data_IF_993295278495
#
_entry.id   IF_993295278495
#
_cell.length_a   1.000
_cell.length_b   1.000
_cell.length_c   1.000
_cell.angle_alpha   90.00
_cell.angle_beta   90.00
_cell.angle_gamma   90.00
#
_symmetry.space_group_name_H-M   'P 1'
#
loop_
_entity.id
_entity.type
_entity.pdbx_description
1 polymer ?
#
# COMPACT_ATOMS: atom_id res chain seq x y z
N UNK A 1 9.46 19.89 -4.83
CA UNK A 1 10.53 18.91 -5.63
C UNK A 1 10.22 17.44 -4.44
N UNK A 2 9.36 16.90 -4.85
CA UNK A 2 9.53 15.48 -4.33
C UNK A 2 9.94 14.53 -4.78
N UNK A 3 11.27 13.83 -4.08
CA UNK A 3 12.29 12.73 -4.50
C UNK A 3 11.75 11.75 -4.95
N UNK A 4 12.02 11.53 -6.32
CA UNK A 4 11.64 10.02 -6.89
C UNK A 4 12.79 9.62 -6.34
N UNK A 5 13.19 9.09 -5.34
CA UNK A 5 14.12 7.81 -4.71
C UNK A 5 13.66 6.14 -5.89
N UNK A 6 14.26 5.90 -6.35
CA UNK A 6 13.99 4.35 -7.50
C UNK A 6 13.27 3.09 -6.36
N UNK A 7 12.06 3.32 -6.72
CA UNK A 7 11.31 2.09 -6.63
C UNK A 7 10.15 1.97 -7.36
N UNK A 8 9.41 1.11 -7.86
CA UNK A 8 8.53 0.12 -8.56
C UNK A 8 7.50 1.44 -8.67
N UNK A 9 7.15 2.12 -9.73
CA UNK A 9 6.24 3.33 -9.49
C UNK A 9 4.74 2.77 -10.33
N UNK A 10 4.21 1.74 -10.11
CA UNK A 10 3.29 0.77 -9.86
C UNK A 10 2.29 1.31 -8.67
N UNK A 11 2.57 1.38 -7.28
CA UNK A 11 1.92 1.28 -5.84
C UNK A 11 2.01 2.36 -5.37
N UNK A 12 1.23 2.50 -4.96
CA UNK A 12 1.16 3.99 -3.74
C UNK A 12 1.77 3.36 -2.36
N UNK A 13 1.90 1.83 -2.00
CA UNK A 13 3.10 1.77 -0.91
C UNK A 13 3.77 0.34 -1.57
N UNK A 14 4.78 0.85 -1.53
CA UNK A 14 5.79 -0.47 -1.53
C UNK A 14 6.61 -1.06 -0.32
N UNK A 15 6.77 -2.17 0.61
CA UNK A 15 7.74 -2.51 1.45
C UNK A 15 7.97 -3.75 1.60
N UNK A 16 9.25 -4.31 2.21
CA UNK A 16 9.06 -5.24 2.79
C UNK A 16 8.00 -6.10 3.70
N UNK A 17 7.51 -7.28 4.07
CA UNK A 17 6.31 -7.12 4.86
C UNK A 17 6.99 -7.11 6.24
N UNK A 18 8.80 -7.25 6.61
CA UNK A 18 8.68 -6.96 8.58
C UNK A 18 8.69 -5.84 8.26
N UNK A 19 8.72 -4.31 7.56
CA UNK A 19 8.76 -3.13 7.76
C UNK A 19 7.34 -2.63 7.60
N UNK A 20 6.73 -3.47 6.52
CA UNK A 20 5.14 -3.05 7.09
C UNK A 20 4.35 -3.72 8.12
N UNK A 21 4.74 -4.79 9.15
CA UNK A 21 4.33 -5.27 10.13
C UNK A 21 4.53 -4.40 11.12
N UNK A 22 5.60 -3.01 11.17
CA UNK A 22 5.94 -2.60 12.08
C UNK A 22 5.99 -1.15 12.42
N UNK A 23 4.93 -0.81 10.63
CA UNK A 23 4.89 1.00 10.25
C UNK A 23 3.32 0.44 9.45
N UNK A 24 2.30 0.13 10.11
CA UNK A 24 1.25 0.68 9.89
C UNK A 24 0.68 1.52 9.73
N UNK A 25 0.95 2.72 10.56
CA UNK A 25 0.48 4.57 10.49
C UNK A 25 0.98 4.91 9.04
N UNK A 26 2.66 4.73 9.35
CA UNK A 26 3.35 4.71 7.86
C UNK A 26 2.60 4.16 6.82
N UNK A 27 2.34 3.27 6.72
CA UNK A 27 1.61 2.57 5.48
C UNK A 27 0.19 3.20 5.17
N UNK A 28 -0.37 3.32 6.30
CA UNK A 28 -1.74 4.67 6.13
C UNK A 28 -1.32 5.73 5.60
N UNK A 29 -0.49 6.61 5.68
CA UNK A 29 -0.31 7.94 5.76
C UNK A 29 0.25 7.77 4.29
N UNK A 30 0.84 6.86 3.31
CA UNK A 30 1.13 6.41 2.06
C UNK A 30 0.36 6.27 1.19
N UNK A 31 -0.51 6.06 1.56
CA UNK A 31 -1.61 5.32 0.79
C UNK A 31 -2.74 6.50 0.65
N UNK A 32 -3.01 7.35 1.94
CA UNK A 32 -3.43 9.00 1.95
C UNK A 32 -2.84 9.98 1.00
N UNK A 33 -1.53 10.35 0.98
CA UNK A 33 -0.77 10.90 0.37
C UNK A 33 -1.25 10.81 -0.99
N UNK A 34 -1.21 9.37 -1.74
CA UNK A 34 -1.39 8.97 -3.34
C UNK A 34 -2.56 9.01 -3.73
N UNK A 35 -3.74 8.50 -2.62
CA UNK A 35 -4.60 8.68 -2.79
C UNK A 35 -5.88 9.89 -2.89
N UNK A 36 -5.14 10.63 -2.20
CA UNK A 36 -5.18 12.28 -2.71
C UNK A 36 -5.29 12.98 -3.85
N UNK A 37 -3.95 12.35 -4.15
CA UNK A 37 -3.37 13.00 -5.45
C UNK A 37 -4.03 12.22 -6.82
N UNK A 38 -4.47 11.14 -6.82
CA UNK A 38 -5.67 10.63 -7.39
C UNK A 38 -6.93 11.00 -7.54
N UNK A 39 -7.18 12.31 -6.48
CA UNK A 39 -8.50 12.54 -6.09
C UNK A 39 -9.76 11.70 -6.14
N UNK A 40 -9.30 10.37 -4.49
CA UNK A 40 -10.08 9.51 -4.78
C UNK A 40 -9.65 9.11 -2.98
N UNK A 41 -10.32 10.30 -2.37
CA UNK A 41 -9.70 10.02 -0.43
C UNK A 41 -11.06 10.27 0.22
N UNK A 42 -12.41 9.67 0.31
CA UNK A 42 -13.12 10.07 1.00
C UNK A 42 -12.98 8.77 2.46
N UNK A 43 -13.47 9.18 3.45
CA UNK A 43 -14.18 8.73 4.56
C UNK A 43 -13.93 7.43 4.75
N UNK A 44 -14.63 6.53 4.04
CA UNK A 44 -14.96 5.36 4.05
C UNK A 44 -13.60 4.33 3.51
N UNK A 45 -12.64 5.29 2.51
CA UNK A 45 -11.63 4.52 1.79
C UNK A 45 -10.49 4.87 2.50
N UNK A 46 -10.44 5.54 3.73
CA UNK A 46 -9.28 5.78 4.61
C UNK A 46 -10.07 4.66 5.85
N UNK A 47 -11.01 4.24 6.56
CA UNK A 47 -11.08 3.47 6.81
C UNK A 47 -11.32 1.62 6.46
N UNK A 48 -11.56 1.97 5.42
CA UNK A 48 -11.06 0.49 4.59
C UNK A 48 -9.34 0.39 4.37
N UNK A 49 -8.75 1.17 4.10
CA UNK A 49 -7.27 0.69 4.56
C UNK A 49 -6.90 0.36 5.79
N UNK A 50 -7.35 1.18 6.62
CA UNK A 50 -7.00 0.82 8.21
C UNK A 50 -7.58 -0.71 8.45
N UNK A 51 -8.83 -0.83 8.29
CA UNK A 51 -8.78 -2.40 8.53
C UNK A 51 -8.23 -3.52 7.48
N UNK A 52 -7.77 -3.29 6.33
CA UNK A 52 -7.25 -3.43 5.49
C UNK A 52 -5.61 -4.08 6.29
N UNK A 53 -5.05 -2.73 6.71
CA UNK A 53 -3.58 -2.90 7.22
C UNK A 53 -4.03 -3.92 8.26
N UNK A 54 -4.52 -3.75 9.54
CA UNK A 54 -5.03 -4.28 10.90
C UNK A 54 -4.99 -5.81 10.28
N UNK A 55 -5.71 -6.37 9.25
CA UNK A 55 -5.72 -7.77 8.91
C UNK A 55 -4.59 -8.18 8.64
N UNK A 56 -3.93 -7.84 7.38
CA UNK A 56 -2.71 -8.39 7.04
C UNK A 56 -1.66 -8.33 7.55
N UNK A 57 -1.35 -7.32 8.43
CA UNK A 57 -0.54 -7.46 9.83
C UNK A 57 -0.55 -8.84 10.56
N UNK A 58 -1.84 -9.01 10.94
CA UNK A 58 -1.99 -10.11 11.48
C UNK A 58 -1.44 -12.09 10.65
N UNK A 59 -2.06 -11.48 9.78
CA UNK A 59 -2.18 -12.72 8.63
C UNK A 59 -0.72 -12.70 8.12
N UNK A 60 0.30 -11.95 8.18
CA UNK A 60 1.37 -12.03 7.47
C UNK A 60 2.58 -11.91 8.42
N UNK A 61 2.25 -12.13 9.47
CA UNK A 61 2.89 -12.50 11.14
C UNK A 61 4.05 -13.50 10.55
N UNK A 62 5.45 -13.15 10.68
CA UNK A 62 6.60 -14.13 10.64
C UNK A 62 6.61 -14.32 9.19
N UNK A 63 6.06 -13.95 7.80
CA UNK A 63 6.42 -13.90 6.68
C UNK A 63 7.65 -13.45 6.46
N UNK A 64 8.43 -13.45 5.15
CA UNK A 64 9.31 -13.01 4.47
C UNK A 64 8.71 -12.64 3.08
N UNK A 65 9.17 -11.15 2.50
CA UNK A 65 8.71 -11.35 1.31
C UNK A 65 8.19 -9.39 1.01
N UNK A 66 7.77 -8.94 0.38
CA UNK A 66 7.62 -7.72 0.07
C UNK A 66 5.94 -7.68 -0.13
N UNK A 67 5.50 -6.42 0.05
CA UNK A 67 3.93 -6.11 -0.07
C UNK A 67 3.81 -4.75 -0.69
N UNK A 68 2.97 -5.11 -1.61
CA UNK A 68 2.34 -3.34 -2.41
C UNK A 68 1.12 -3.14 -2.41
N UNK A 69 0.51 -2.24 -2.44
CA UNK A 69 -0.80 -2.06 -2.12
C UNK A 69 -1.05 -0.90 -3.01
N UNK A 70 -2.61 -0.87 -3.66
CA UNK A 70 -3.09 -0.07 -4.40
C UNK A 70 -1.91 -0.22 -5.95
N UNK A 71 -1.53 -1.35 -6.85
CA UNK A 71 -0.66 -1.61 -7.56
C UNK A 71 -1.69 -1.33 -9.34
N UNK A 72 -1.57 -0.76 -9.54
CA UNK A 72 -1.33 -0.41 -11.28
C UNK A 72 -1.37 -1.39 -11.64
N UNK A 73 -2.56 -1.63 -12.67
CA UNK A 73 -2.16 -2.77 -13.55
C UNK A 73 -2.63 -1.47 -15.50
N UNK A 74 -1.25 -1.09 -15.88
CA UNK A 74 -1.98 0.01 -17.16
C UNK A 74 -2.44 -0.60 -18.40
N UNK A 75 -1.80 -2.33 -18.47
CA UNK A 75 -2.51 -3.09 -19.28
C UNK A 75 -4.13 -3.26 -19.54
N UNK A 76 -4.68 -3.04 -18.16
CA UNK A 76 -6.18 -3.23 -18.24
C UNK A 76 -6.98 -2.37 -17.41
N UNK A 77 -6.19 -0.94 -17.19
CA UNK A 77 -6.54 0.14 -16.85
C UNK A 77 -7.32 0.06 -15.23
N UNK A 78 -6.72 -0.95 -14.41
CA UNK A 78 -7.13 -0.97 -13.56
C UNK A 78 -6.65 -1.09 -12.46
N UNK A 79 -6.60 -1.94 -11.17
CA UNK A 79 -5.93 -1.47 -9.88
C UNK A 79 -5.86 -2.73 -8.79
N UNK A 80 -5.02 -3.53 -8.44
CA UNK A 80 -5.22 -4.51 -7.52
C UNK A 80 -5.41 -3.38 -5.72
N UNK A 81 -5.68 -4.40 -4.93
CA UNK A 81 -5.52 -3.70 -3.75
C UNK A 81 -4.21 -4.02 -2.86
N UNK A 82 -3.60 -5.22 -3.10
CA UNK A 82 -2.72 -5.65 -2.10
C UNK A 82 -2.27 -6.37 -3.33
N UNK A 83 -0.63 -6.87 -3.62
CA UNK A 83 0.19 -7.83 -4.39
C UNK A 83 1.29 -8.04 -3.29
N UNK A 84 1.00 -9.79 -3.23
CA UNK A 84 2.32 -10.07 -1.82
C UNK A 84 3.34 -10.83 -2.73
N UNK A 85 4.75 -10.43 -2.69
CA UNK A 85 5.93 -10.94 -3.02
C UNK A 85 6.55 -12.13 -2.40
N UNK A 86 6.17 -13.05 -2.03
CA UNK A 86 6.57 -13.97 -0.98
C UNK A 86 7.92 -14.99 -1.90
#
# INVERSE_FOLDING_TARGET
MVARSGGFSWAYYSASIGKFLQDGDGCLAALAKYGAAAGSVEGPQMGAWEKQIECLQRALAGMEGRILFEFVVPRIGSRIDVVLLL
#
